data_IF_872459300598
#
_entry.id   IF_872459300598
#
_cell.length_a   1.000
_cell.length_b   1.000
_cell.length_c   1.000
_cell.angle_alpha   90.00
_cell.angle_beta   90.00
_cell.angle_gamma   90.00
#
_symmetry.space_group_name_H-M   'P 1'
#
loop_
_entity.id
_entity.type
_entity.pdbx_description
1 polymer ?
#
# COMPACT_ATOMS: atom_id res chain seq x y z
N UNK A 1 11.72 -11.61 -39.76
CA UNK A 1 10.87 -10.17 -39.17
C UNK A 1 11.92 -9.56 -38.12
N UNK A 2 12.52 -9.02 -37.56
CA UNK A 2 13.23 -9.20 -36.36
C UNK A 2 12.22 -8.30 -35.25
N UNK A 3 11.48 -9.22 -34.25
CA UNK A 3 10.59 -9.16 -33.57
C UNK A 3 11.16 -7.58 -32.67
N UNK A 4 10.74 -6.43 -32.74
CA UNK A 4 11.53 -5.32 -31.77
C UNK A 4 10.38 -5.52 -30.57
N UNK A 5 11.76 -6.20 -29.60
CA UNK A 5 11.43 -6.45 -28.00
C UNK A 5 10.98 -4.96 -27.69
N UNK A 6 9.86 -4.57 -27.24
CA UNK A 6 9.47 -3.35 -27.19
C UNK A 6 9.80 -3.25 -25.60
N UNK A 7 10.95 -2.69 -25.21
CA UNK A 7 11.42 -2.79 -24.16
C UNK A 7 10.48 -1.80 -22.91
N UNK A 8 9.09 -2.68 -22.19
CA UNK A 8 8.78 -1.72 -21.46
C UNK A 8 9.43 -1.15 -20.60
N UNK A 9 9.15 0.49 -20.67
CA UNK A 9 9.76 0.99 -19.35
C UNK A 9 8.81 1.35 -18.29
N UNK A 10 9.76 0.61 -17.24
CA UNK A 10 9.20 0.68 -15.89
C UNK A 10 9.63 1.91 -15.11
N UNK A 11 9.17 1.72 -13.98
CA UNK A 11 9.46 2.32 -12.63
C UNK A 11 9.44 4.56 -12.94
N UNK A 12 8.56 4.92 -14.42
CA UNK A 12 8.42 6.09 -14.60
C UNK A 12 6.77 6.53 -14.83
N UNK A 13 6.70 7.79 -14.71
CA UNK A 13 5.27 8.00 -15.37
C UNK A 13 4.86 8.64 -16.47
N UNK A 14 4.51 7.86 -17.19
CA UNK A 14 4.20 7.86 -18.83
C UNK A 14 3.09 8.53 -19.20
N UNK A 15 2.86 9.30 -20.00
CA UNK A 15 2.03 10.58 -20.34
C UNK A 15 1.37 9.39 -20.76
N UNK A 16 0.01 9.37 -20.88
CA UNK A 16 -0.91 8.83 -21.67
C UNK A 16 -2.58 8.86 -21.74
N UNK A 17 -3.60 8.77 -22.58
CA UNK A 17 -4.64 8.24 -21.94
C UNK A 17 -4.86 6.72 -21.42
N UNK A 18 -6.65 6.97 -21.16
CA UNK A 18 -6.78 5.77 -19.88
C UNK A 18 -6.35 4.57 -21.21
N UNK A 19 -7.30 4.75 -22.22
CA UNK A 19 -6.87 3.40 -23.65
C UNK A 19 -5.57 2.73 -23.78
N UNK A 20 -4.85 3.96 -23.63
CA UNK A 20 -3.30 3.37 -23.90
C UNK A 20 -2.71 2.79 -22.51
N UNK A 21 -2.74 3.33 -21.35
CA UNK A 21 -2.75 2.17 -19.76
C UNK A 21 -2.92 0.91 -20.12
N UNK A 22 -4.75 1.04 -20.28
CA UNK A 22 -5.08 -0.24 -20.88
C UNK A 22 -4.55 -1.47 -21.67
N UNK A 23 -4.16 -0.51 -22.49
CA UNK A 23 -3.46 -1.51 -23.54
C UNK A 23 -2.04 -1.86 -23.16
N UNK A 24 -1.26 -0.74 -22.05
CA UNK A 24 0.06 -1.43 -21.73
C UNK A 24 -0.21 -1.98 -20.25
N UNK A 25 -1.03 -2.12 -19.88
CA UNK A 25 -1.23 -3.49 -18.58
C UNK A 25 -1.76 -4.64 -19.21
N UNK A 26 -2.18 -5.16 -20.39
CA UNK A 26 -2.45 -6.28 -20.62
C UNK A 26 -1.33 -6.91 -21.39
N UNK A 27 -0.59 -5.95 -21.85
CA UNK A 27 1.06 -7.08 -21.62
C UNK A 27 1.95 -6.90 -20.84
N UNK A 28 1.68 -6.13 -19.96
CA UNK A 28 2.51 -6.43 -18.52
C UNK A 28 2.61 -7.76 -17.78
N UNK A 29 3.08 -8.40 -17.45
CA UNK A 29 3.26 -9.88 -16.75
C UNK A 29 2.53 -9.74 -15.67
N UNK A 30 1.42 -10.32 -16.22
CA UNK A 30 0.65 -10.56 -15.01
C UNK A 30 1.25 -11.21 -13.12
N UNK A 31 1.01 -11.17 -12.25
CA UNK A 31 1.43 -10.86 -10.78
C UNK A 31 3.08 -10.71 -11.22
N UNK A 32 3.51 -10.05 -12.03
CA UNK A 32 5.04 -9.51 -11.95
C UNK A 32 5.23 -8.43 -11.45
N UNK A 33 3.89 -7.46 -11.22
CA UNK A 33 4.44 -5.87 -10.85
C UNK A 33 3.37 -5.18 -10.89
N UNK A 34 2.86 -3.93 -10.55
CA UNK A 34 1.82 -3.09 -10.18
C UNK A 34 2.10 -2.18 -11.27
N UNK A 35 0.61 -1.72 -11.42
CA UNK A 35 0.24 -0.41 -12.27
C UNK A 35 -0.77 0.90 -11.57
N UNK A 36 -0.30 1.87 -12.54
CA UNK A 36 -1.04 2.86 -11.44
C UNK A 36 -1.22 3.92 -12.57
N UNK A 37 -2.78 4.21 -12.45
CA UNK A 37 -2.79 5.84 -13.45
C UNK A 37 -3.49 6.81 -12.55
N UNK A 38 -2.82 7.88 -12.93
CA UNK A 38 -3.16 9.55 -12.18
C UNK A 38 -2.58 10.73 -12.98
N UNK A 39 -3.85 11.13 -13.09
CA UNK A 39 -3.77 12.58 -14.07
C UNK A 39 -3.06 12.51 -15.40
N UNK A 40 -3.55 11.35 -16.25
CA UNK A 40 -3.24 11.46 -17.22
C UNK A 40 -1.70 10.82 -17.67
N UNK A 41 -1.24 10.34 -16.56
CA UNK A 41 -0.38 9.53 -16.62
C UNK A 41 -0.21 7.89 -16.09
N UNK A 42 0.54 6.78 -16.54
CA UNK A 42 0.52 5.63 -16.28
C UNK A 42 1.96 5.28 -15.64
N UNK A 43 2.34 4.52 -14.34
CA UNK A 43 3.44 3.82 -13.94
C UNK A 43 3.03 2.71 -14.02
N UNK A 44 4.05 1.77 -14.57
CA UNK A 44 4.20 0.07 -14.42
C UNK A 44 5.32 0.13 -13.51
N UNK A 45 5.40 -0.68 -12.29
CA UNK A 45 6.01 -0.65 -11.58
C UNK A 45 6.65 -2.75 -11.53
N UNK A 46 7.40 -2.98 -11.35
CA UNK A 46 8.08 -4.47 -11.00
C UNK A 46 7.85 -4.38 -9.56
N UNK A 47 7.35 -5.59 -8.69
CA UNK A 47 7.56 -5.70 -7.39
C UNK A 47 8.53 -6.29 -6.80
N UNK A 48 8.72 -5.77 -6.03
CA UNK A 48 10.65 -5.92 -5.34
C UNK A 48 10.48 -7.33 -5.19
N UNK A 49 10.91 -8.42 -5.50
CA UNK A 49 11.02 -9.71 -4.80
C UNK A 49 12.20 -9.63 -4.07
N UNK A 50 13.36 -8.85 -3.19
CA UNK A 50 14.12 -8.75 -2.49
C UNK A 50 13.47 -9.06 -1.56
N UNK A 51 14.47 -10.13 -0.51
CA UNK A 51 14.07 -10.65 1.11
C UNK A 51 13.55 -9.53 1.93
N UNK A 52 14.32 -8.01 1.74
CA UNK A 52 13.96 -7.10 2.83
C UNK A 52 12.50 -6.93 2.71
N UNK A 53 12.27 -6.30 1.68
CA UNK A 53 11.02 -5.43 1.31
C UNK A 53 9.82 -6.69 1.73
N UNK A 54 10.28 -8.26 1.16
CA UNK A 54 9.10 -9.33 1.26
C UNK A 54 8.82 -9.55 2.91
N UNK A 55 9.86 -9.31 3.68
CA UNK A 55 10.56 -9.27 5.11
C UNK A 55 9.32 -7.94 6.23
N UNK A 56 9.93 -7.17 5.56
CA UNK A 56 8.82 -5.57 5.78
C UNK A 56 7.15 -5.56 5.67
N UNK A 57 7.00 -6.47 4.60
CA UNK A 57 5.93 -6.67 4.17
C UNK A 57 5.10 -7.00 5.02
N UNK A 58 5.57 -8.03 5.44
CA UNK A 58 4.78 -9.38 5.87
C UNK A 58 4.99 -9.00 7.83
N UNK A 59 5.82 -8.18 8.15
CA UNK A 59 6.09 -8.14 9.48
C UNK A 59 4.78 -6.76 9.62
N UNK A 60 5.10 -5.81 8.58
CA UNK A 60 3.58 -4.70 8.86
C UNK A 60 1.99 -5.57 8.68
N UNK A 61 2.10 -6.19 8.02
CA UNK A 61 1.12 -6.84 7.35
C UNK A 61 0.50 -7.33 8.97
N UNK A 62 1.25 -8.21 9.74
CA UNK A 62 1.24 -9.05 10.62
C UNK A 62 1.10 -8.28 11.60
N UNK A 63 2.01 -7.03 12.28
CA UNK A 63 1.85 -5.66 13.21
C UNK A 63 0.12 -5.16 13.44
N UNK A 64 -0.29 -4.97 11.97
CA UNK A 64 -1.52 -4.02 11.98
C UNK A 64 -2.47 -5.22 11.72
N UNK A 65 -2.66 -6.31 11.84
CA UNK A 65 -3.47 -6.94 11.78
C UNK A 65 -3.91 -7.30 13.51
N UNK A 66 -2.68 -7.61 14.17
CA UNK A 66 -2.43 -7.91 15.47
C UNK A 66 -2.67 -6.89 16.03
N UNK A 67 -2.94 -5.61 15.41
CA UNK A 67 -2.88 -4.95 16.72
C UNK A 67 -4.66 -4.49 16.59
N UNK A 68 -4.75 -4.37 15.52
CA UNK A 68 -6.50 -4.45 15.06
C UNK A 68 -7.09 -5.54 16.13
N UNK A 69 -6.83 -6.58 15.61
CA UNK A 69 -7.92 -7.84 16.75
C UNK A 69 -7.03 -7.69 18.19
N UNK A 70 -6.00 -7.46 18.57
CA UNK A 70 -6.03 -6.86 20.00
C UNK A 70 -6.93 -5.88 20.47
N UNK A 71 -7.32 -5.08 19.58
CA UNK A 71 -8.45 -3.57 20.09
C UNK A 71 -9.36 -3.85 19.36
N UNK A 72 -9.93 -4.96 19.30
CA UNK A 72 -11.38 -5.64 18.95
C UNK A 72 -11.76 -4.52 17.57
N UNK A 73 -11.08 -4.39 16.94
CA UNK A 73 -11.18 -3.77 15.60
C UNK A 73 -11.84 -4.44 14.54
N UNK A 74 -13.00 -4.41 14.04
CA UNK A 74 -13.29 -5.13 12.48
C UNK A 74 -12.23 -4.40 12.08
N UNK A 75 -11.77 -5.68 10.61
CA UNK A 75 -10.99 -5.35 9.63
C UNK A 75 -11.19 -6.31 8.48
N UNK A 76 -10.52 -5.86 7.29
CA UNK A 76 -10.46 -6.75 6.38
C UNK A 76 -9.28 -6.48 5.20
N UNK A 77 -8.12 -7.01 5.81
CA UNK A 77 -6.78 -6.41 4.76
C UNK A 77 -6.63 -7.06 3.33
N UNK A 78 -6.24 -6.30 2.43
CA UNK A 78 -5.99 -6.66 1.44
C UNK A 78 -4.06 -6.81 0.73
N UNK A 79 -4.01 -8.14 0.61
CA UNK A 79 -2.79 -7.99 -0.21
C UNK A 79 -2.24 -8.02 -1.36
N UNK A 80 -1.68 -6.30 -1.91
CA UNK A 80 -1.65 -6.50 -3.24
C UNK A 80 -2.87 -5.90 -4.20
N UNK A 81 -3.56 -5.76 -3.94
CA UNK A 81 -5.50 -5.73 -4.17
C UNK A 81 -5.16 -4.38 -5.11
N UNK A 82 -6.05 -4.69 -6.55
CA UNK A 82 -5.94 -3.28 -7.21
C UNK A 82 -7.70 -2.81 -6.75
N UNK A 83 -7.75 -1.55 -7.10
CA UNK A 83 -8.49 -0.57 -7.05
C UNK A 83 -8.66 0.71 -8.25
N UNK A 84 -9.96 0.41 -8.83
CA UNK A 84 -10.15 0.83 -10.41
C UNK A 84 -11.49 1.82 -10.25
N UNK A 85 -11.00 2.97 -10.44
CA UNK A 85 -12.34 3.79 -11.12
C UNK A 85 -12.16 4.04 -12.79
N UNK A 86 -12.52 3.18 -13.62
CA UNK A 86 -12.99 3.28 -15.07
C UNK A 86 -12.71 5.06 -15.51
N UNK A 87 -11.83 5.01 -16.25
CA UNK A 87 -11.60 5.93 -16.99
C UNK A 87 -10.92 7.25 -16.20
N UNK A 88 -10.65 6.77 -14.60
CA UNK A 88 -9.93 7.93 -14.15
C UNK A 88 -8.84 7.89 -13.68
N UNK A 89 -8.50 6.28 -13.18
CA UNK A 89 -7.47 6.30 -12.04
C UNK A 89 -7.34 4.62 -11.67
N UNK A 90 -6.01 4.07 -11.42
CA UNK A 90 -5.73 2.76 -11.07
C UNK A 90 -4.45 2.66 -9.35
N UNK A 91 -5.06 1.95 -8.26
CA UNK A 91 -3.95 2.07 -7.53
C UNK A 91 -3.97 0.55 -7.00
N UNK A 92 -2.52 0.39 -6.97
CA UNK A 92 -2.31 -1.29 -6.37
C UNK A 92 -1.36 -1.08 -5.21
N UNK A 93 -1.60 -0.84 -4.06
CA UNK A 93 -1.22 -0.68 -2.62
C UNK A 93 -0.48 -1.91 -2.42
N UNK A 94 1.31 -1.93 -1.88
CA UNK A 94 1.19 -3.09 -1.03
C UNK A 94 0.74 -3.83 -0.05
N UNK A 95 0.12 -2.77 0.80
CA UNK A 95 -0.88 -3.27 1.76
C UNK A 95 -1.97 -2.14 1.66
N UNK A 96 -3.68 -2.57 2.50
CA UNK A 96 -4.53 -2.18 2.53
C UNK A 96 -5.15 -2.25 3.48
N UNK A 97 -6.06 -1.54 4.20
CA UNK A 97 -7.17 -1.68 4.92
C UNK A 97 -8.25 -1.18 4.64
N UNK A 98 -9.68 -1.76 4.93
CA UNK A 98 -11.03 -1.31 5.77
C UNK A 98 -11.05 -1.74 6.88
N UNK A 99 -11.75 -0.75 7.41
CA UNK A 99 -11.79 -0.86 9.36
C UNK A 99 -13.53 -0.89 9.71
N UNK A 100 -13.52 -0.54 10.27
CA UNK A 100 -15.06 -0.72 10.97
C UNK A 100 -16.41 -0.90 10.20
N UNK A 101 -17.12 -0.60 10.26
CA UNK A 101 -18.20 -0.42 8.77
C UNK A 101 -17.86 -1.32 7.53
N UNK A 102 -16.72 -0.35 7.20
CA UNK A 102 -16.00 -0.43 5.56
C UNK A 102 -15.48 -2.09 5.69
N UNK A 103 -15.45 -2.93 6.52
CA UNK A 103 -14.18 -3.97 6.36
C UNK A 103 -15.11 -5.33 5.67
N UNK A 104 -16.77 -5.02 5.94
CA UNK A 104 -17.44 -6.57 5.03
C UNK A 104 -17.77 -5.79 4.09
N UNK A 105 -17.57 -4.90 3.57
CA UNK A 105 -18.23 -4.07 2.03
C UNK A 105 -17.82 -4.77 0.72
N UNK A 106 -16.93 -5.34 0.81
CA UNK A 106 -16.25 -5.96 -0.60
C UNK A 106 -16.44 -7.73 -0.38
N UNK A 107 -17.86 -7.91 -1.19
CA UNK A 107 -17.96 -9.18 -1.38
C UNK A 107 -16.77 -10.50 -1.73
N UNK A 108 -16.92 -11.53 -1.11
CA UNK A 108 -15.70 -12.59 -1.86
C UNK A 108 -16.01 -13.18 -3.05
N UNK A 109 -14.84 -13.15 -3.99
CA UNK A 109 -14.86 -13.41 -5.72
C UNK A 109 -15.07 -12.10 -6.59
N UNK A 110 -14.79 -10.83 -5.44
CA UNK A 110 -14.42 -9.51 -6.20
C UNK A 110 -12.99 -9.78 -6.54
N UNK A 111 -12.79 -9.74 -7.98
CA UNK A 111 -11.51 -9.44 -8.50
C UNK A 111 -10.76 -8.13 -8.63
N UNK A 112 -11.36 -7.38 -9.17
CA UNK A 112 -10.70 -6.19 -8.90
C UNK A 112 -12.36 -5.00 -8.25
N UNK A 113 -11.60 -3.99 -7.41
CA UNK A 113 -12.09 -3.24 -6.29
C UNK A 113 -13.17 -2.36 -7.18
N UNK A 114 -13.72 -2.12 -7.80
CA UNK A 114 -14.72 -1.08 -8.83
C UNK A 114 -14.82 -0.22 -7.43
N UNK A 115 -14.16 0.98 -8.01
CA UNK A 115 -14.05 2.17 -6.97
C UNK A 115 -15.38 3.33 -7.22
N UNK A 116 -16.19 2.91 -8.35
CA UNK A 116 -17.32 3.41 -8.88
C UNK A 116 -18.27 3.34 -7.61
N UNK A 117 -18.23 1.71 -7.08
CA UNK A 117 -19.19 0.50 -6.44
C UNK A 117 -18.84 1.34 -5.02
N UNK A 118 -17.40 0.89 -4.49
CA UNK A 118 -16.72 0.46 -3.33
C UNK A 118 -16.40 1.64 -3.32
N UNK A 119 -16.14 2.12 -1.42
CA UNK A 119 -15.12 3.24 -1.05
C UNK A 119 -13.73 2.96 -1.06
N UNK A 120 -13.01 3.72 -1.36
CA UNK A 120 -11.34 3.61 -1.21
C UNK A 120 -11.57 2.82 0.46
N UNK A 121 -9.96 1.90 0.41
CA UNK A 121 -9.87 1.66 1.54
C UNK A 121 -9.35 2.82 2.88
N UNK A 122 -9.42 2.61 4.18
CA UNK A 122 -9.04 3.41 4.99
C UNK A 122 -7.54 3.35 5.86
N UNK A 123 -6.77 2.75 4.94
CA UNK A 123 -5.57 3.11 5.60
C UNK A 123 -4.75 1.75 4.31
N UNK A 124 -3.51 2.61 3.59
CA UNK A 124 -2.78 2.56 2.48
C UNK A 124 -1.45 1.96 2.95
N UNK A 125 -0.33 1.36 2.87
CA UNK A 125 0.89 1.54 3.27
C UNK A 125 1.62 0.61 1.97
N UNK A 126 2.89 1.10 1.81
CA UNK A 126 3.49 0.85 0.40
C UNK A 126 4.78 0.88 1.01
N UNK A 127 5.70 0.12 1.05
CA UNK A 127 6.80 -0.72 1.45
C UNK A 127 7.84 -0.04 0.18
N UNK A 128 8.85 0.85 0.49
CA UNK A 128 9.65 1.47 -0.33
C UNK A 128 11.10 0.97 -0.20
N UNK A 129 11.08 -0.17 -1.12
CA UNK A 129 12.97 -0.20 -1.32
C UNK A 129 13.39 0.72 -2.22
N UNK A 130 13.22 0.55 -3.09
CA UNK A 130 13.21 2.02 -4.59
C UNK A 130 12.38 2.88 -5.26
N UNK A 131 11.73 2.89 -4.35
CA UNK A 131 10.62 3.77 -4.94
C UNK A 131 10.22 4.51 -3.69
N UNK A 132 10.92 5.19 -2.85
CA UNK A 132 10.34 5.78 -1.59
C UNK A 132 10.43 7.77 -2.19
N UNK A 133 10.79 8.14 -2.68
CA UNK A 133 10.64 9.62 -3.70
C UNK A 133 9.26 9.36 -4.54
N UNK A 134 8.99 8.20 -5.15
CA UNK A 134 8.06 8.13 -5.94
C UNK A 134 6.66 8.11 -4.81
N UNK A 135 6.96 7.42 -4.04
CA UNK A 135 5.92 7.02 -2.47
C UNK A 135 5.60 7.92 -1.88
N UNK A 136 6.47 8.77 -1.56
CA UNK A 136 6.20 10.34 -1.11
C UNK A 136 5.95 11.53 -1.99
N UNK A 137 6.10 11.43 -3.32
CA UNK A 137 5.62 12.43 -4.08
C UNK A 137 4.15 11.94 -4.91
N UNK A 138 4.42 11.59 -6.30
CA UNK A 138 3.19 11.49 -6.85
C UNK A 138 1.95 10.14 -6.54
N UNK A 139 2.50 8.85 -5.82
CA UNK A 139 1.79 8.29 -5.00
C UNK A 139 1.22 8.77 -3.96
N UNK A 140 1.68 9.52 -2.96
CA UNK A 140 0.90 10.24 -2.21
C UNK A 140 -0.34 11.31 -2.40
N UNK A 141 0.26 11.88 -3.57
CA UNK A 141 -0.89 12.61 -4.33
C UNK A 141 -2.24 11.90 -4.65
N UNK A 142 -1.71 11.18 -5.40
CA UNK A 142 -2.74 10.13 -5.96
C UNK A 142 -3.87 9.40 -5.22
N UNK A 143 -3.11 9.10 -3.50
CA UNK A 143 -3.57 8.81 -2.87
C UNK A 143 -4.84 9.31 -1.73
N UNK A 144 -4.12 11.06 -1.80
CA UNK A 144 -4.73 12.37 -1.24
C UNK A 144 -5.99 12.34 -1.71
N UNK A 145 -5.89 12.46 -3.39
CA UNK A 145 -7.02 12.68 -4.24
C UNK A 145 -8.38 11.60 -4.26
N UNK A 146 -7.79 10.36 -3.83
CA UNK A 146 -8.30 8.95 -3.98
C UNK A 146 -9.35 8.92 -2.76
N UNK A 147 -9.10 9.68 -1.79
CA UNK A 147 -9.84 9.99 -0.62
C UNK A 147 -9.06 8.53 0.78
N UNK A 148 -8.41 8.02 0.64
CA UNK A 148 -7.85 7.25 1.55
C UNK A 148 -8.06 7.95 2.85
N UNK A 149 -7.99 7.39 4.09
CA UNK A 149 -8.25 8.12 4.84
C UNK A 149 -6.58 8.33 5.76
N UNK A 150 -5.78 7.07 5.95
CA UNK A 150 -4.45 7.04 6.04
C UNK A 150 -3.39 6.31 5.15
N UNK A 151 -2.17 7.25 4.32
CA UNK A 151 -1.17 6.52 4.06
C UNK A 151 -0.08 6.69 4.52
N UNK A 152 0.77 5.30 4.96
CA UNK A 152 2.19 5.41 4.70
C UNK A 152 2.98 4.87 3.94
N UNK A 153 4.23 5.21 3.87
CA UNK A 153 5.46 4.77 3.14
C UNK A 153 6.02 4.45 4.05
N UNK A 154 7.01 3.02 3.53
CA UNK A 154 7.58 2.71 4.51
C UNK A 154 9.50 2.31 3.98
N UNK A 155 10.13 3.11 4.42
CA UNK A 155 11.55 2.81 4.08
C UNK A 155 12.12 1.64 4.48
N UNK A 156 12.54 0.92 3.21
CA UNK A 156 13.03 -0.82 3.93
C UNK A 156 14.70 -0.46 4.35
N UNK A 157 15.17 0.10 3.58
CA UNK A 157 16.65 0.69 4.05
C UNK A 157 17.17 1.31 5.54
N UNK A 158 16.07 1.73 6.06
CA UNK A 158 15.95 2.40 7.40
C UNK A 158 14.52 2.19 7.62
N UNK A 159 14.59 1.72 8.86
CA UNK A 159 13.16 1.36 9.12
C UNK A 159 12.14 2.28 10.09
N UNK A 160 11.95 3.02 9.12
CA UNK A 160 11.28 4.29 9.13
C UNK A 160 10.12 4.18 8.65
N UNK A 161 9.13 4.64 8.78
CA UNK A 161 7.27 4.79 8.45
C UNK A 161 7.18 6.58 8.09
N UNK A 162 7.14 6.41 6.86
CA UNK A 162 6.62 8.20 6.57
C UNK A 162 4.54 7.86 6.30
N UNK A 163 4.32 8.33 7.85
CA UNK A 163 2.77 8.19 7.98
C UNK A 163 1.82 9.73 7.54
N UNK A 164 0.67 9.80 6.89
CA UNK A 164 0.16 10.95 6.90
C UNK A 164 -1.27 10.56 6.69
N UNK A 165 -1.83 11.79 7.92
CA UNK A 165 -3.73 11.64 7.87
C UNK A 165 -3.79 12.45 6.19
N UNK A 166 -4.95 11.61 5.64
CA UNK A 166 -5.26 12.99 4.33
C UNK A 166 -6.43 13.60 4.87
N UNK A 167 -6.46 14.85 4.78
CA UNK A 167 -7.46 15.94 4.85
C UNK A 167 -7.42 16.93 4.26
N UNK A 168 -8.58 17.00 3.51
CA UNK A 168 -9.17 18.37 2.88
C UNK A 168 -8.51 17.88 1.48
N UNK A 169 -8.44 16.91 0.66
CA UNK A 169 -7.67 16.71 -0.49
C UNK A 169 -5.76 16.91 -0.44
N UNK A 170 -5.74 17.22 0.50
CA UNK A 170 -3.90 17.14 1.03
C UNK A 170 -4.03 16.18 2.34
N UNK A 171 -2.61 16.13 2.77
CA UNK A 171 -2.26 15.74 4.02
C UNK A 171 -1.24 16.03 4.81
N UNK A 172 -1.45 15.72 6.02
CA UNK A 172 -0.54 15.95 7.58
C UNK A 172 -0.12 14.78 7.74
N UNK A 173 1.37 14.93 8.19
CA UNK A 173 2.17 14.21 8.61
C UNK A 173 1.79 13.66 10.08
N UNK A 174 1.93 12.48 10.50
CA UNK A 174 1.38 11.96 12.09
C UNK A 174 2.59 11.48 12.46
N UNK A 175 2.64 10.70 13.93
CA UNK A 175 3.56 9.78 14.37
C UNK A 175 2.20 8.80 15.12
N UNK A 176 1.01 9.09 15.25
CA UNK A 176 0.21 8.36 15.80
C UNK A 176 -0.98 8.21 14.86
N UNK A 177 -1.72 6.48 14.20
CA UNK A 177 -2.28 6.03 13.57
C UNK A 177 -3.80 6.83 14.20
N UNK A 178 -4.40 7.51 13.34
CA UNK A 178 -6.15 8.18 13.15
C UNK A 178 -6.55 6.86 12.95
N UNK A 179 -6.66 5.74 12.15
CA UNK A 179 -7.28 4.89 11.65
C UNK A 179 -6.91 3.39 12.48
N UNK A 180 -5.95 3.64 13.81
CA UNK A 180 -5.62 2.49 14.18
C UNK A 180 -5.55 3.37 15.75
N UNK A 181 -6.24 3.66 16.41
CA UNK A 181 -6.16 4.42 17.74
C UNK A 181 -5.58 4.61 18.88
N UNK A 182 -4.26 5.49 18.85
CA UNK A 182 -3.81 5.18 20.08
C UNK A 182 -2.10 4.57 18.77
N UNK A 183 -2.52 3.69 17.98
CA UNK A 183 -1.11 2.99 17.82
C UNK A 183 0.29 3.96 17.43
N UNK A 184 1.27 4.35 17.96
CA UNK A 184 2.25 4.75 17.85
C UNK A 184 3.12 4.38 16.75
N UNK A 185 3.57 4.72 15.53
CA UNK A 185 4.53 4.48 14.69
C UNK A 185 5.62 4.07 14.88
N UNK A 186 6.41 4.70 16.10
CA UNK A 186 7.65 4.20 16.53
C UNK A 186 7.49 2.55 17.12
N UNK A 187 6.56 2.27 17.29
CA UNK A 187 6.32 0.92 18.09
C UNK A 187 6.57 -0.32 16.54
N UNK A 188 5.61 0.49 15.57
CA UNK A 188 5.69 -0.63 14.29
C UNK A 188 7.70 -0.52 13.73
N UNK A 189 7.77 0.47 13.68
CA UNK A 189 9.54 1.02 12.89
C UNK A 189 10.43 0.38 14.53
N UNK A 190 10.32 0.51 15.47
CA UNK A 190 10.91 -0.82 16.01
C UNK A 190 10.80 -2.66 15.92
N UNK A 191 9.35 -2.90 15.33
CA UNK A 191 9.21 -4.09 15.23
C UNK A 191 9.90 -4.49 13.64
N UNK A 192 10.00 -3.66 12.70
CA UNK A 192 10.65 -3.53 11.93
C UNK A 192 12.38 -3.59 11.86
N UNK A 193 12.62 -3.12 12.75
CA UNK A 193 14.07 -2.89 13.37
C UNK A 193 14.40 -4.67 13.98
N UNK A 194 13.50 -4.74 14.82
CA UNK A 194 13.90 -5.93 15.46
C UNK A 194 13.81 -7.17 14.80
N UNK A 195 13.47 -7.49 13.60
CA UNK A 195 12.93 -8.00 12.29
C UNK A 195 14.00 -8.31 11.83
N UNK A 196 15.52 -7.55 11.78
CA UNK A 196 16.47 -7.50 11.18
C UNK A 196 17.69 -8.89 11.82
N UNK A 197 17.29 -9.00 12.97
CA UNK A 197 17.79 -10.07 13.99
C UNK A 197 16.86 -11.07 14.64
N UNK A 198 15.79 -10.69 14.72
CA UNK A 198 15.25 -11.98 15.40
C UNK A 198 13.92 -12.45 14.43
N UNK A 199 13.59 -13.94 14.48
CA UNK A 199 12.21 -14.67 13.83
C UNK A 199 11.15 -13.73 14.13
N UNK A 200 10.00 -13.96 13.03
CA UNK A 200 8.79 -13.40 13.26
C UNK A 200 7.69 -13.68 14.81
N UNK A 201 8.37 -14.89 15.25
CA UNK A 201 7.37 -15.55 16.43
C UNK A 201 8.06 -14.55 17.52
N UNK A 202 9.20 -14.00 18.12
CA UNK A 202 9.82 -13.49 19.02
C UNK A 202 9.06 -11.97 18.57
N UNK A 203 9.61 -10.75 17.06
CA UNK A 203 8.79 -9.86 16.90
C UNK A 203 7.45 -9.98 17.07
N UNK A 204 6.72 -10.66 16.94
CA UNK A 204 5.48 -10.56 17.52
C UNK A 204 4.85 -10.90 18.92
N UNK A 205 5.54 -11.95 19.81
CA UNK A 205 5.36 -11.67 21.21
C UNK A 205 5.88 -10.23 21.69
N UNK A 206 6.79 -9.81 21.41
CA UNK A 206 6.75 -8.55 21.53
C UNK A 206 6.10 -7.34 21.24
N UNK A 207 5.39 -7.45 19.89
CA UNK A 207 4.73 -6.57 20.00
C UNK A 207 3.17 -7.17 20.34
N UNK A 208 2.59 -8.10 20.98
CA UNK A 208 1.48 -8.17 21.72
C UNK A 208 1.90 -6.87 23.37
N UNK A 209 3.14 -7.44 23.85
CA UNK A 209 3.61 -6.91 25.30
C UNK A 209 3.61 -5.48 24.89
N UNK A 210 3.81 -4.69 23.72
CA UNK A 210 3.22 -3.79 23.37
C UNK A 210 1.92 -3.12 23.15
N UNK A 211 1.28 -3.58 22.60
CA UNK A 211 -0.24 -3.51 22.15
C UNK A 211 -1.25 -3.62 23.32
N UNK A 212 -1.06 -4.49 24.73
CA UNK A 212 -1.52 -4.78 25.70
C UNK A 212 -2.16 -3.61 26.65
N UNK A 213 -1.58 -2.34 26.25
CA UNK A 213 -1.38 -0.99 26.92
C UNK A 213 -2.15 -0.46 26.18
#
# INVERSE_FOLDING_TARGET
MQQLETTISTDLWIKASWEEYLEAIKNFPENQGKSYYYNGYYRLEMSPIGNDHASDHAILLFAVSLYATLKNLAFNAKDNCSFRKSGYREVQPDISYYFADKANLIPYGTSIIDLNQYPPPDLVIEISKSTLNDDLGNKRLLYEELGVSEYWSVNVDYPQIFAFEIIDQGSKRIDISKVLPNLKLAVLESALQQARTRDQSQVGRWLISQFQG
#
